data_IF_894157609395
#
_entry.id   IF_894157609395
#
_cell.length_a   1.000
_cell.length_b   1.000
_cell.length_c   1.000
_cell.angle_alpha   90.00
_cell.angle_beta   90.00
_cell.angle_gamma   90.00
#
_symmetry.space_group_name_H-M   'P 1'
#
loop_
_entity.id
_entity.type
_entity.pdbx_description
1 polymer ?
#
# COMPACT_ATOMS: atom_id res chain seq x y z
N UNK A 1 -1.64 25.12 -5.57
CA UNK A 1 -1.92 24.26 -6.05
C UNK A 1 -1.75 23.07 -5.41
N UNK A 2 -2.53 22.13 -4.52
CA UNK A 2 -3.03 20.75 -3.79
C UNK A 2 -1.80 19.88 -4.43
N UNK A 3 -1.04 19.38 -3.64
CA UNK A 3 -0.64 18.24 -4.06
C UNK A 3 -0.35 17.85 -2.55
N UNK A 4 -1.64 17.21 -1.55
CA UNK A 4 -1.99 16.12 -0.38
C UNK A 4 -2.83 15.10 -1.26
N UNK A 5 -2.43 14.27 -1.58
CA UNK A 5 -3.23 13.07 -1.85
C UNK A 5 -2.24 12.07 -1.32
N UNK A 6 -2.04 11.09 -0.87
CA UNK A 6 -0.79 10.34 -0.29
C UNK A 6 -1.03 9.41 -1.36
N UNK A 7 0.38 8.68 -1.84
CA UNK A 7 0.07 7.58 -2.37
C UNK A 7 0.77 6.14 -1.85
N UNK A 8 -0.06 5.43 -2.08
CA UNK A 8 0.05 3.80 -1.73
C UNK A 8 1.17 2.68 -2.60
N UNK A 9 1.88 2.18 -2.36
CA UNK A 9 2.85 1.29 -2.99
C UNK A 9 2.13 -0.12 -2.27
N UNK A 10 1.66 -1.16 -3.04
CA UNK A 10 1.44 -2.58 -3.06
C UNK A 10 2.59 -2.87 -3.17
N UNK A 11 3.29 -4.06 -2.90
CA UNK A 11 4.51 -5.28 -3.28
C UNK A 11 3.29 -6.31 -2.62
N UNK A 12 3.38 -7.16 -4.00
CA UNK A 12 2.62 -9.02 -4.21
C UNK A 12 3.90 -9.96 -4.20
N UNK A 13 4.04 -10.57 -3.21
CA UNK A 13 5.15 -11.92 -3.68
C UNK A 13 4.33 -12.95 -4.27
N UNK A 14 4.56 -13.98 -5.14
CA UNK A 14 3.92 -15.20 -5.57
C UNK A 14 5.22 -16.41 -5.45
N UNK A 15 4.87 -17.63 -4.44
CA UNK A 15 5.75 -18.23 -4.75
C UNK A 15 6.24 -18.85 -6.04
N UNK A 16 5.31 -18.41 -6.89
CA UNK A 16 5.95 -19.14 -8.52
C UNK A 16 6.24 -17.65 -9.80
N UNK A 17 6.65 -16.68 -9.13
CA UNK A 17 6.75 -15.33 -9.51
C UNK A 17 7.12 -14.69 -8.96
N UNK A 18 8.54 -14.07 -9.64
CA UNK A 18 9.43 -12.87 -9.44
C UNK A 18 8.64 -11.56 -8.44
N UNK A 19 9.17 -11.46 -7.58
CA UNK A 19 8.55 -10.34 -6.31
C UNK A 19 7.56 -9.16 -7.62
N UNK A 20 8.56 -8.92 -8.31
CA UNK A 20 7.89 -7.11 -8.89
C UNK A 20 6.82 -7.46 -9.84
N UNK A 21 6.07 -8.73 -10.41
CA UNK A 21 5.44 -8.95 -11.04
C UNK A 21 3.95 -8.19 -10.91
N UNK A 22 4.10 -8.90 -9.25
CA UNK A 22 2.76 -8.16 -8.72
C UNK A 22 2.41 -6.55 -7.71
N UNK A 23 3.87 -5.92 -8.10
CA UNK A 23 3.68 -4.71 -7.66
C UNK A 23 2.59 -4.15 -8.46
N UNK A 24 1.68 -3.18 -7.55
CA UNK A 24 1.03 -2.11 -8.05
C UNK A 24 0.97 -0.80 -7.13
N UNK A 25 0.72 0.10 -7.66
CA UNK A 25 0.63 1.66 -7.54
C UNK A 25 -0.63 2.52 -7.40
N UNK A 26 -0.82 2.74 -6.32
CA UNK A 26 -2.52 3.73 -5.71
C UNK A 26 -2.50 5.12 -5.94
N UNK A 27 -2.89 5.82 -6.47
CA UNK A 27 -2.53 7.66 -5.94
C UNK A 27 -3.74 7.63 -5.56
N UNK A 28 -4.22 7.13 -4.67
CA UNK A 28 -4.97 8.39 -3.75
C UNK A 28 -5.69 9.40 -4.17
N UNK A 29 -7.26 9.51 -4.55
CA UNK A 29 -8.04 9.94 -5.07
C UNK A 29 -9.15 10.87 -3.74
N UNK A 30 -9.35 9.79 -2.86
CA UNK A 30 -10.47 10.48 -2.35
C UNK A 30 -10.40 10.73 -0.64
N UNK A 31 -9.61 11.21 -0.42
CA UNK A 31 -8.55 11.44 0.86
C UNK A 31 -8.26 12.59 0.38
N UNK A 32 -8.60 13.85 1.19
CA UNK A 32 -7.81 15.19 1.76
C UNK A 32 -7.14 15.32 2.68
N UNK A 33 -5.31 15.54 2.73
CA UNK A 33 -4.63 15.47 3.41
C UNK A 33 -4.31 14.31 4.23
N UNK A 34 -3.90 14.01 5.45
CA UNK A 34 -2.78 12.75 6.03
C UNK A 34 -3.81 11.75 6.68
N UNK A 35 -4.89 11.38 5.47
CA UNK A 35 -5.88 10.18 6.17
C UNK A 35 -5.09 8.93 5.72
N UNK A 36 -4.57 7.77 6.60
CA UNK A 36 -3.51 6.60 6.39
C UNK A 36 -4.58 5.61 6.49
N UNK A 37 -5.86 5.98 7.19
CA UNK A 37 -6.99 5.08 7.15
C UNK A 37 -7.82 4.74 6.29
N UNK A 38 -8.43 6.00 6.06
CA UNK A 38 -8.87 6.76 4.62
C UNK A 38 -8.37 5.73 2.95
N UNK A 39 -6.99 6.03 3.04
CA UNK A 39 -5.83 5.45 2.29
C UNK A 39 -6.03 3.72 1.91
N UNK A 40 -5.72 3.39 2.97
CA UNK A 40 -5.93 1.85 3.09
C UNK A 40 -6.92 1.37 2.86
N UNK A 41 -8.48 1.93 3.12
CA UNK A 41 -9.43 1.44 2.94
C UNK A 41 -9.66 1.58 1.34
N UNK A 42 -9.66 2.85 0.59
CA UNK A 42 -9.51 3.41 -0.98
C UNK A 42 -8.45 2.00 -1.65
N UNK A 43 -7.14 1.99 -1.19
CA UNK A 43 -6.00 0.40 -1.75
C UNK A 43 -7.02 -0.65 -1.72
N UNK A 44 -7.48 -0.94 -0.49
CA UNK A 44 -7.74 -2.41 -0.74
C UNK A 44 -8.68 -2.30 -1.51
N UNK A 45 -9.92 -1.79 -0.93
CA UNK A 45 -11.47 -1.89 -2.09
C UNK A 45 -10.64 -2.39 -3.38
N UNK A 46 -9.97 -1.14 -3.85
CA UNK A 46 -9.64 -0.96 -5.34
C UNK A 46 -8.96 -2.05 -5.96
N UNK A 47 -7.94 -2.90 -5.10
CA UNK A 47 -7.41 -3.76 -5.63
C UNK A 47 -7.80 -5.08 -5.71
N UNK A 48 -8.98 -5.34 -4.76
CA UNK A 48 -9.52 -6.75 -4.36
C UNK A 48 -10.98 -6.35 -4.96
N UNK A 49 -11.47 -5.57 -5.88
CA UNK A 49 -12.89 -4.97 -6.49
C UNK A 49 -12.84 -6.37 -7.04
N UNK A 50 -12.18 -7.13 -7.98
CA UNK A 50 -12.64 -8.10 -9.18
C UNK A 50 -11.96 -9.23 -7.97
N UNK A 51 -11.69 -9.63 -7.33
CA UNK A 51 -11.14 -11.27 -6.66
C UNK A 51 -12.58 -12.23 -6.69
N UNK A 52 -13.23 -11.82 -6.51
CA UNK A 52 -14.34 -12.63 -6.67
C UNK A 52 -14.47 -13.23 -7.98
N UNK A 53 -14.11 -12.54 -8.64
CA UNK A 53 -13.90 -12.89 -10.44
C UNK A 53 -13.54 -14.28 -10.87
N UNK A 54 -12.21 -14.13 -10.09
CA UNK A 54 -10.82 -14.97 -10.73
C UNK A 54 -10.38 -13.98 -11.44
N UNK A 55 -9.93 -12.92 -11.56
CA UNK A 55 -9.27 -11.97 -12.37
C UNK A 55 -7.91 -11.80 -11.96
N UNK A 56 -8.07 -12.08 -10.73
CA UNK A 56 -6.31 -11.54 -9.89
C UNK A 56 -6.19 -12.77 -8.82
N UNK A 57 -4.40 -12.77 -8.71
CA UNK A 57 -4.17 -14.01 -8.05
C UNK A 57 -4.82 -13.08 -6.33
N UNK A 58 -5.44 -13.80 -5.88
CA UNK A 58 -5.61 -13.72 -4.26
C UNK A 58 -4.70 -14.21 -3.09
N UNK A 59 -4.46 -12.72 -1.89
CA UNK A 59 -3.29 -13.36 -1.10
C UNK A 59 -3.68 -14.21 0.04
N UNK A 60 -2.50 -15.48 0.46
CA UNK A 60 -3.00 -15.73 1.12
C UNK A 60 -3.10 -15.27 2.85
N UNK A 61 -1.98 -13.64 2.43
CA UNK A 61 -1.81 -12.98 3.56
C UNK A 61 -1.28 -11.53 3.01
N UNK A 62 -2.36 -10.43 3.74
CA UNK A 62 -2.20 -9.62 3.74
C UNK A 62 -1.17 -8.28 4.54
N UNK A 63 -0.12 -7.83 4.49
CA UNK A 63 0.79 -7.38 5.77
C UNK A 63 0.23 -5.65 5.19
N UNK A 64 -0.03 -5.00 6.24
CA UNK A 64 -0.27 -3.68 6.76
C UNK A 64 0.94 -3.32 7.13
N UNK A 65 1.77 -1.73 6.74
CA UNK A 65 2.69 -1.33 8.01
C UNK A 65 1.60 0.04 8.38
N UNK A 66 1.75 -0.35 9.58
CA UNK A 66 1.14 -0.03 10.58
C UNK A 66 0.67 -0.48 11.91
N UNK A 67 0.05 0.36 12.87
CA UNK A 67 -0.89 -0.46 13.63
C UNK A 67 -1.93 -1.05 13.90
N UNK A 68 -2.54 -1.05 14.76
CA UNK A 68 -4.01 -1.52 14.99
C UNK A 68 -5.23 -0.87 14.43
N UNK A 69 -5.55 0.30 14.64
CA UNK A 69 -6.02 1.24 13.59
C UNK A 69 -5.97 0.68 12.10
N UNK A 70 -4.43 0.85 11.88
CA UNK A 70 -4.20 0.33 9.93
C UNK A 70 -4.68 -0.97 9.43
N UNK A 71 -4.79 -2.14 10.83
CA UNK A 71 -5.76 -3.22 10.51
C UNK A 71 -7.15 -2.82 9.98
N UNK A 72 -7.48 -2.34 11.10
CA UNK A 72 -8.76 -2.53 11.54
C UNK A 72 -9.25 -1.58 10.12
N UNK A 73 -8.86 -0.56 9.72
CA UNK A 73 -9.09 -0.05 8.62
C UNK A 73 -9.40 -1.11 7.36
N UNK A 74 -8.50 -1.87 7.19
CA UNK A 74 -8.04 -2.45 5.87
C UNK A 74 -9.12 -4.03 6.05
N UNK A 75 -9.24 -4.47 7.09
CA UNK A 75 -10.26 -5.71 7.78
C UNK A 75 -12.10 -4.59 7.25
N UNK A 76 -12.25 -3.47 7.85
CA UNK A 76 -13.18 -2.80 7.24
C UNK A 76 -13.60 -2.49 5.73
N UNK A 77 -12.51 -2.31 5.02
CA UNK A 77 -12.50 -2.33 3.48
C UNK A 77 -13.24 -3.72 2.81
N UNK A 78 -12.88 -4.53 3.67
CA UNK A 78 -13.64 -6.03 3.47
C UNK A 78 -14.65 -5.77 3.58
N UNK A 79 -15.00 -5.90 4.64
CA UNK A 79 -16.75 -5.46 5.22
C UNK A 79 -17.75 -4.85 4.32
N UNK A 80 -16.95 -3.91 3.79
CA UNK A 80 -17.39 -3.06 3.09
C UNK A 80 -17.96 -3.23 1.67
N UNK A 81 -17.16 -3.96 0.76
CA UNK A 81 -17.14 -5.18 -0.01
C UNK A 81 -18.86 -5.94 -0.15
N UNK A 82 -19.49 -5.50 -0.90
CA UNK A 82 -20.69 -6.58 -0.86
C UNK A 82 -21.78 -5.19 0.03
N UNK A 83 -21.15 -4.87 0.63
CA UNK A 83 -22.48 -3.60 1.33
C UNK A 83 -22.96 -2.23 0.85
N UNK A 84 -21.90 -1.17 0.75
CA UNK A 84 -21.39 -0.27 -0.23
C UNK A 84 -21.78 0.00 -1.69
N UNK A 85 -21.39 -1.05 -2.20
CA UNK A 85 -21.89 -1.11 -3.69
C UNK A 85 -22.27 -2.69 -3.99
N UNK A 86 -23.70 -2.83 -4.26
CA UNK A 86 -24.27 -3.78 -5.01
C UNK A 86 -23.73 -4.99 -6.35
N UNK A 87 -22.78 -4.02 -7.04
CA UNK A 87 -22.18 -4.10 -8.28
C UNK A 87 -20.96 -4.77 -7.72
N UNK A 88 -20.28 -4.85 -6.41
CA UNK A 88 -18.94 -5.23 -5.79
C UNK A 88 -19.25 -5.94 -5.25
N UNK A 89 -18.75 -7.80 -5.34
CA UNK A 89 -19.59 -8.66 -4.46
C UNK A 89 -18.72 -8.92 -3.53
N UNK A 90 -19.38 -9.37 -1.92
CA UNK A 90 -18.28 -9.46 -0.69
C UNK A 90 -17.35 -10.61 -1.11
N UNK A 91 -16.07 -10.02 -0.16
CA UNK A 91 -14.99 -11.27 -0.47
C UNK A 91 -14.74 -11.67 0.93
N UNK A 92 -14.12 -13.00 1.75
CA UNK A 92 -13.74 -12.64 3.08
C UNK A 92 -12.49 -12.40 2.43
N UNK A 93 -12.06 -11.29 3.71
CA UNK A 93 -10.66 -11.19 3.75
C UNK A 93 -9.78 -12.33 3.83
N UNK A 94 -8.48 -12.21 3.24
CA UNK A 94 -7.56 -13.15 3.54
C UNK A 94 -6.71 -13.22 5.09
N UNK A 95 -5.75 -13.48 5.38
CA UNK A 95 -4.97 -13.26 6.63
C UNK A 95 -4.74 -11.99 6.66
N UNK A 96 -5.27 -10.95 7.21
CA UNK A 96 -4.45 -9.40 7.61
C UNK A 96 -3.54 -9.25 8.68
N UNK A 97 -2.41 -8.87 8.76
CA UNK A 97 -1.70 -8.68 9.28
C UNK A 97 -0.88 -7.18 9.25
N UNK A 98 -0.48 -6.79 10.65
CA UNK A 98 0.34 -5.40 10.20
C UNK A 98 1.21 -5.18 11.86
N UNK A 99 1.89 -4.53 11.18
CA UNK A 99 3.41 -4.60 11.86
C UNK A 99 3.65 -2.89 12.47
N UNK A 100 3.88 -2.80 13.85
CA UNK A 100 3.76 -1.87 14.03
C UNK A 100 5.15 -1.01 14.01
N UNK A 101 5.30 -0.08 13.84
CA UNK A 101 7.21 0.65 13.23
C UNK A 101 7.71 0.78 14.28
N UNK A 102 7.74 1.26 15.67
CA UNK A 102 8.51 1.61 16.71
C UNK A 102 8.39 0.80 17.49
N UNK A 103 7.13 -0.27 18.26
CA UNK A 103 7.57 -1.42 19.04
C UNK A 103 7.71 -3.09 18.46
N UNK A 104 7.56 -2.82 16.61
CA UNK A 104 7.55 -4.39 16.22
C UNK A 104 6.67 -5.40 16.79
N UNK A 105 5.43 -4.67 17.14
CA UNK A 105 4.32 -5.28 17.03
C UNK A 105 3.87 -6.29 16.38
N UNK A 106 3.17 -7.41 16.31
CA UNK A 106 2.21 -8.01 15.03
C UNK A 106 1.13 -7.76 15.78
N UNK A 107 0.11 -7.16 15.07
CA UNK A 107 -1.47 -7.60 15.02
C UNK A 107 -1.58 -8.11 13.83
N UNK A 108 -2.44 -8.93 14.73
CA UNK A 108 -2.98 -10.43 13.76
C UNK A 108 -4.63 -10.00 13.71
N UNK A 109 -5.42 -10.54 12.97
CA UNK A 109 -7.08 -10.43 12.77
C UNK A 109 -7.34 -11.49 13.45
N UNK A 110 -6.89 -12.74 13.65
CA UNK A 110 -7.32 -13.71 14.83
C UNK A 110 -7.06 -13.34 16.27
N UNK A 111 -6.37 -12.60 16.54
CA UNK A 111 -6.22 -12.44 17.96
C UNK A 111 -6.42 -10.95 18.65
N UNK A 112 -6.53 -10.82 19.92
CA UNK A 112 -6.83 -9.62 20.70
C UNK A 112 -5.91 -8.55 20.72
N UNK A 113 -4.65 -9.83 21.50
CA UNK A 113 -3.66 -9.06 21.82
C UNK A 113 -2.05 -9.17 20.74
N UNK A 114 -1.71 -8.26 20.74
CA UNK A 114 -0.05 -8.34 19.44
C UNK A 114 0.62 -8.95 20.25
N UNK A 115 1.20 -9.74 19.09
CA UNK A 115 2.21 -11.07 19.44
C UNK A 115 3.74 -9.80 19.33
N UNK A 116 4.57 -10.41 19.66
CA UNK A 116 5.89 -9.66 20.13
C UNK A 116 6.75 -10.96 19.52
N UNK A 117 7.44 -10.55 18.66
CA UNK A 117 8.48 -11.82 17.76
C UNK A 117 10.03 -11.27 18.46
N UNK A 118 10.76 -11.80 19.22
CA UNK A 118 11.82 -11.98 19.65
C UNK A 118 12.91 -11.31 17.71
N UNK A 119 14.37 -10.23 18.67
CA UNK A 119 14.89 -9.48 17.57
C UNK A 119 15.01 -10.72 16.51
N UNK A 120 15.74 -11.56 17.03
CA UNK A 120 16.57 -12.61 15.88
C UNK A 120 15.51 -13.47 15.64
N UNK A 121 14.15 -13.47 15.43
CA UNK A 121 13.25 -14.22 15.12
C UNK A 121 13.73 -13.88 13.54
N UNK A 122 13.40 -15.05 12.88
CA UNK A 122 13.35 -14.98 11.42
C UNK A 122 12.06 -14.73 10.54
N UNK A 123 10.73 -14.92 10.94
CA UNK A 123 9.77 -14.23 10.49
C UNK A 123 9.47 -12.33 10.41
N UNK A 124 9.97 -12.33 11.80
CA UNK A 124 10.19 -10.61 12.55
C UNK A 124 11.21 -9.96 11.11
N UNK A 125 12.25 -10.68 10.79
CA UNK A 125 13.12 -9.76 9.63
C UNK A 125 12.76 -9.88 8.35
N UNK A 126 11.69 -11.29 7.98
CA UNK A 126 10.87 -11.17 6.64
C UNK A 126 10.09 -10.13 6.49
N UNK A 127 8.65 -9.69 7.82
CA UNK A 127 7.88 -8.62 7.44
C UNK A 127 8.75 -7.08 7.56
N UNK A 128 9.80 -7.76 8.18
CA UNK A 128 10.63 -5.92 8.08
C UNK A 128 10.73 -5.60 7.07
N UNK A 129 11.94 -6.81 6.12
CA UNK A 129 12.00 -6.52 4.45
C UNK A 129 11.11 -6.32 3.69
N UNK A 130 9.61 -6.90 3.73
CA UNK A 130 8.33 -6.88 3.06
C UNK A 130 7.90 -5.27 3.30
N UNK A 131 8.13 -5.28 4.64
CA UNK A 131 7.27 -3.05 4.94
C UNK A 131 8.54 -2.57 4.10
N UNK A 132 9.97 -2.81 4.32
CA UNK A 132 10.77 -1.77 4.20
C UNK A 132 10.97 -1.91 2.31
N UNK A 133 10.51 -2.63 1.72
CA UNK A 133 10.03 -3.17 -0.19
C UNK A 133 9.03 -2.35 -0.40
N UNK A 134 7.85 -2.27 0.58
CA UNK A 134 6.95 -1.37 0.32
C UNK A 134 6.76 -0.60 0.27
N UNK A 135 7.56 0.18 1.43
CA UNK A 135 7.71 1.44 1.76
C UNK A 135 8.78 1.82 0.52
N UNK A 136 9.94 1.34 0.33
CA UNK A 136 10.86 1.73 -0.91
C UNK A 136 9.96 2.04 -2.28
N UNK A 137 9.00 0.97 -2.08
CA UNK A 137 8.08 1.11 -3.88
C UNK A 137 7.55 2.42 -3.66
N UNK A 138 6.59 2.91 -2.51
CA UNK A 138 6.14 3.75 -2.24
C UNK A 138 6.59 5.28 -2.41
N UNK A 139 7.50 5.09 -1.38
CA UNK A 139 8.71 6.62 -1.79
C UNK A 139 8.66 7.04 -2.85
N UNK A 140 9.48 5.56 -4.20
CA UNK A 140 10.11 5.90 -5.32
C UNK A 140 8.74 6.42 -6.21
N UNK A 141 7.48 5.89 -6.11
CA UNK A 141 7.02 6.77 -7.01
C UNK A 141 6.16 8.07 -6.56
N UNK A 142 6.34 8.22 -4.85
CA UNK A 142 6.27 10.39 -4.67
C UNK A 142 7.37 10.53 -5.37
N UNK A 143 8.36 10.31 -5.55
CA UNK A 143 9.75 11.08 -6.15
C UNK A 143 9.29 11.21 -7.39
N UNK A 144 8.88 10.75 -8.19
CA UNK A 144 8.28 10.61 -9.35
C UNK A 144 7.46 11.35 -9.66
N UNK A 145 6.34 11.25 -8.83
CA UNK A 145 5.43 12.80 -8.79
C UNK A 145 5.50 13.75 -8.94
N UNK A 146 6.47 13.90 -7.63
CA UNK A 146 6.86 15.31 -7.35
C UNK A 146 7.65 15.66 -8.35
N UNK A 147 8.58 15.10 -9.09
CA UNK A 147 9.21 15.56 -10.35
C UNK A 147 8.54 16.01 -11.61
N UNK A 148 7.40 15.05 -12.34
CA UNK A 148 5.91 15.37 -12.92
C UNK A 148 5.43 16.64 -12.81
N UNK A 149 4.75 16.39 -11.34
CA UNK A 149 4.42 17.76 -11.03
C UNK A 149 5.38 19.26 -11.40
N UNK A 150 6.40 19.12 -10.65
CA UNK A 150 7.16 19.86 -10.73
C UNK A 150 7.70 20.50 -12.20
N UNK A 151 7.86 19.64 -13.32
CA UNK A 151 7.64 19.59 -14.44
C UNK A 151 6.79 20.17 -15.69
N UNK A 152 5.50 20.09 -15.03
CA UNK A 152 4.50 20.44 -15.44
C UNK A 152 4.37 22.01 -14.80
N UNK A 153 4.36 22.62 -13.62
CA UNK A 153 4.20 23.57 -13.39
C UNK A 153 4.99 24.91 -14.42
N UNK A 154 6.78 24.10 -14.63
CA UNK A 154 7.66 25.06 -14.77
C UNK A 154 7.20 25.53 -16.41
N UNK A 155 6.86 23.90 -16.94
CA UNK A 155 6.57 24.51 -18.13
C UNK A 155 4.93 25.50 -18.90
N UNK A 156 4.30 25.76 -17.53
CA UNK A 156 2.92 26.17 -17.55
C UNK A 156 3.55 27.92 -16.88
N UNK A 157 4.15 27.88 -16.72
CA UNK A 157 5.05 29.30 -16.08
C UNK A 157 6.38 29.49 -16.87
N UNK A 158 6.64 28.63 -18.26
CA UNK A 158 7.42 29.42 -19.63
C UNK A 158 8.28 28.93 -19.29
N UNK A 159 8.88 28.57 -17.90
CA UNK A 159 10.61 28.07 -18.18
C UNK A 159 10.98 27.13 -18.11
N UNK A 160 12.08 27.13 -18.80
CA UNK A 160 12.86 25.92 -19.40
C UNK A 160 13.14 24.71 -18.46
N UNK A 161 12.78 23.58 -18.92
CA UNK A 161 12.67 22.17 -18.12
C UNK A 161 14.50 21.92 -17.64
N UNK A 162 14.40 21.79 -16.57
CA UNK A 162 15.98 21.39 -16.13
C UNK A 162 16.47 20.40 -16.84
N UNK A 163 17.95 20.59 -17.62
CA UNK A 163 18.16 20.17 -18.58
C UNK A 163 19.15 18.72 -17.90
N UNK A 164 18.52 17.49 -18.55
CA UNK A 164 18.65 16.12 -18.22
C UNK A 164 20.05 15.76 -18.22
N UNK A 165 20.44 16.04 -16.70
CA UNK A 165 21.71 15.53 -16.86
C UNK A 165 22.46 14.22 -17.66
N UNK A 166 23.34 14.26 -18.22
CA UNK A 166 23.94 12.78 -19.44
C UNK A 166 24.56 12.33 -18.20
N UNK A 167 24.43 11.23 -17.32
CA UNK A 167 24.77 10.25 -16.62
C UNK A 167 26.57 10.02 -17.36
N UNK A 168 27.53 9.87 -16.57
CA UNK A 168 28.55 9.88 -16.88
C UNK A 168 28.24 8.29 -16.85
N UNK A 169 28.89 8.10 -18.26
CA UNK A 169 29.30 6.56 -18.41
C UNK A 169 29.67 5.68 -17.39
#
# INVERSE_FOLDING_TARGET
GRLNAGHFGIVGAHAAEGLKAGYRRFRIKSVEGIDDYAAIREVITRRYRYAAGGEELYPDVILIDGGLGQLHAGLEAFRRMGTDDPEMPGIQPPMVISLAKREEELYIQARKAPVRLARNNPALRLLQQMRDEAHRFAQHYHHILRRKATFQRDVAEGRRPPRKRRGNR
#
